data_IF_879372914499
#
_entry.id   IF_879372914499
#
_cell.length_a   1.000
_cell.length_b   1.000
_cell.length_c   1.000
_cell.angle_alpha   90.00
_cell.angle_beta   90.00
_cell.angle_gamma   90.00
#
_symmetry.space_group_name_H-M   'P 1'
#
loop_
_entity.id
_entity.type
_entity.pdbx_description
1 polymer ?
#
# COMPACT_ATOMS: atom_id res chain seq x y z
N UNK A 1 21.91 9.45 9.04
CA UNK A 1 21.47 10.49 8.17
C UNK A 1 20.23 9.71 7.35
N UNK A 2 18.85 9.85 7.37
CA UNK A 2 18.20 9.26 6.40
C UNK A 2 17.88 10.43 5.10
N UNK A 3 18.57 9.50 3.96
CA UNK A 3 18.92 9.94 3.03
C UNK A 3 17.68 10.89 2.18
N UNK A 4 17.93 12.02 1.80
CA UNK A 4 16.88 13.02 1.45
C UNK A 4 16.00 12.76 0.19
N UNK A 5 16.26 11.86 -0.75
CA UNK A 5 15.79 11.57 -1.98
C UNK A 5 15.22 9.44 -2.19
N UNK A 6 15.24 9.46 -0.76
CA UNK A 6 14.30 7.93 -0.62
C UNK A 6 12.89 7.60 -1.01
N UNK A 7 13.15 7.23 -2.55
CA UNK A 7 11.79 6.78 -3.46
C UNK A 7 10.87 6.23 -2.24
N UNK A 8 10.08 6.89 -1.72
CA UNK A 8 9.05 6.16 -0.82
C UNK A 8 7.47 5.46 -1.77
N UNK A 9 7.54 4.43 -1.86
CA UNK A 9 6.43 3.94 -2.26
C UNK A 9 5.18 3.83 -1.23
N UNK A 10 4.34 4.63 -1.54
CA UNK A 10 3.16 4.38 -0.18
C UNK A 10 1.60 4.06 -0.94
N UNK A 11 1.61 3.52 -2.01
CA UNK A 11 0.49 3.09 -2.88
C UNK A 11 0.58 1.62 -4.41
N UNK A 12 0.16 1.15 -4.35
CA UNK A 12 -0.54 0.22 -5.25
C UNK A 12 -0.12 0.44 -6.75
N UNK A 13 -0.64 1.53 -6.56
CA UNK A 13 -0.22 2.17 -8.25
C UNK A 13 1.20 2.72 -8.04
N UNK A 14 1.34 3.70 -7.59
CA UNK A 14 2.68 3.93 -7.49
C UNK A 14 3.78 2.56 -7.38
N UNK A 15 3.50 1.72 -6.57
CA UNK A 15 4.87 0.42 -6.69
C UNK A 15 4.32 -0.34 -8.30
N UNK A 16 3.17 -0.13 -8.99
CA UNK A 16 3.10 -0.87 -10.33
C UNK A 16 3.64 0.52 -11.01
N UNK A 17 3.84 1.66 -11.26
CA UNK A 17 4.94 2.24 -11.85
C UNK A 17 5.89 2.33 -11.56
N UNK A 18 6.54 2.23 -10.48
CA UNK A 18 7.35 1.53 -10.06
C UNK A 18 8.63 0.34 -10.89
N UNK A 19 7.93 -0.18 -11.40
CA UNK A 19 8.04 -1.70 -11.18
C UNK A 19 7.97 -1.79 -13.09
N UNK A 20 7.60 -0.57 -13.56
CA UNK A 20 7.55 -0.45 -15.18
C UNK A 20 8.35 0.34 -15.45
N UNK A 21 8.99 1.71 -14.81
CA UNK A 21 10.05 1.77 -14.80
C UNK A 21 11.40 1.23 -14.68
N UNK A 22 11.67 0.12 -13.71
CA UNK A 22 12.70 -0.24 -13.53
C UNK A 22 12.88 -1.68 -14.69
N UNK A 23 11.66 -1.98 -14.94
CA UNK A 23 11.58 -3.18 -16.04
C UNK A 23 12.18 -1.98 -17.53
N UNK A 24 12.16 -1.11 -17.48
CA UNK A 24 12.20 0.24 -18.61
C UNK A 24 14.14 0.35 -18.44
N UNK A 25 14.34 0.49 -17.14
CA UNK A 25 15.99 0.52 -17.34
C UNK A 25 16.56 -0.91 -16.88
N UNK A 26 16.09 -1.80 -17.59
CA UNK A 26 16.74 -2.83 -17.78
C UNK A 26 16.77 -3.29 -19.57
N UNK A 27 15.66 -2.56 -20.21
CA UNK A 27 15.47 -2.99 -21.27
C UNK A 27 16.33 -1.88 -22.52
N UNK A 28 17.21 -0.49 -21.70
CA UNK A 28 17.58 0.49 -22.38
C UNK A 28 19.57 0.15 -21.77
N UNK A 29 20.61 1.08 -22.60
CA UNK A 29 21.64 1.17 -22.55
C UNK A 29 22.10 1.71 -21.06
N UNK A 30 22.71 1.05 -20.34
CA UNK A 30 22.78 1.60 -18.71
C UNK A 30 23.58 2.66 -19.13
N UNK A 31 23.88 4.00 -19.03
CA UNK A 31 24.67 4.69 -17.38
C UNK A 31 24.66 4.38 -16.63
N UNK A 32 25.69 5.41 -15.62
CA UNK A 32 25.88 5.16 -14.79
C UNK A 32 24.43 5.98 -13.48
N UNK A 33 23.61 7.08 -14.26
CA UNK A 33 22.51 7.21 -13.90
C UNK A 33 21.04 6.32 -13.34
N UNK A 34 21.23 5.40 -14.76
CA UNK A 34 20.23 4.26 -15.05
C UNK A 34 20.22 2.97 -13.74
N UNK A 35 21.74 2.77 -13.58
CA UNK A 35 21.98 1.88 -12.64
C UNK A 35 21.34 2.38 -11.05
N UNK A 36 22.15 4.01 -10.63
CA UNK A 36 21.51 4.39 -9.53
C UNK A 36 20.12 4.34 -9.32
N UNK A 37 19.03 4.87 -10.83
CA UNK A 37 17.63 5.38 -10.15
C UNK A 37 17.72 3.61 -10.59
N UNK A 38 17.44 2.46 -10.76
CA UNK A 38 17.00 1.05 -10.88
C UNK A 38 17.36 0.34 -9.38
N UNK A 39 18.71 0.46 -9.53
CA UNK A 39 19.13 0.31 -7.72
C UNK A 39 17.91 0.38 -6.59
N UNK A 40 17.79 2.38 -6.79
CA UNK A 40 16.63 2.57 -5.92
C UNK A 40 15.05 2.41 -5.62
N UNK A 41 14.51 2.08 -6.62
CA UNK A 41 13.25 1.75 -7.06
C UNK A 41 13.67 0.22 -6.90
N UNK A 42 14.51 -0.75 -6.89
CA UNK A 42 14.14 -1.83 -6.14
C UNK A 42 13.91 -1.79 -4.67
N UNK A 43 14.45 -1.11 -4.27
CA UNK A 43 14.84 -1.21 -2.67
C UNK A 43 13.32 -0.76 -2.41
N UNK A 44 12.66 0.45 -2.91
CA UNK A 44 11.48 0.92 -2.74
C UNK A 44 10.63 -0.01 -3.02
N UNK A 45 10.21 -0.47 -3.93
CA UNK A 45 9.83 -1.47 -4.13
C UNK A 45 9.44 -2.84 -3.01
N UNK A 46 10.86 -3.21 -2.96
CA UNK A 46 10.96 -4.47 -1.58
C UNK A 46 10.57 -3.75 -0.48
N UNK A 47 10.83 -2.53 -0.02
CA UNK A 47 10.30 -2.02 1.19
C UNK A 47 8.97 -2.22 1.44
N UNK A 48 8.30 -1.45 0.13
CA UNK A 48 6.75 -1.64 0.19
C UNK A 48 5.98 -2.97 -0.10
N UNK A 49 6.76 -3.94 -0.57
CA UNK A 49 6.25 -5.42 -0.10
C UNK A 49 6.13 -6.31 0.91
N UNK A 50 7.38 -5.74 1.10
CA UNK A 50 7.59 -6.02 2.92
C UNK A 50 6.94 -5.81 4.05
N UNK A 51 6.17 -4.46 3.91
CA UNK A 51 5.48 -3.89 4.76
C UNK A 51 4.06 -4.31 4.86
N UNK A 52 4.00 -4.68 3.10
CA UNK A 52 2.15 -5.26 2.77
C UNK A 52 1.78 -6.25 3.33
N UNK A 53 3.03 -6.99 3.19
CA UNK A 53 3.37 -8.57 3.86
C UNK A 53 3.06 -8.72 5.35
N UNK A 54 3.00 -7.53 5.77
CA UNK A 54 3.73 -7.61 7.02
C UNK A 54 2.15 -7.19 7.97
N UNK A 55 1.40 -6.68 6.98
CA UNK A 55 0.12 -6.04 7.49
C UNK A 55 -0.98 -7.07 7.25
N UNK A 56 -0.80 -8.06 7.62
CA UNK A 56 -1.65 -9.69 7.22
C UNK A 56 -3.50 -9.35 7.52
N UNK A 57 -4.27 -10.17 6.75
CA UNK A 57 -5.40 -9.95 6.82
C UNK A 57 -6.16 -9.53 8.24
N UNK A 58 -6.53 -8.36 8.63
CA UNK A 58 -7.08 -8.87 9.64
C UNK A 58 -8.64 -9.32 9.51
N UNK A 59 -8.98 -10.79 9.85
CA UNK A 59 -10.44 -11.07 9.80
C UNK A 59 -11.44 -10.27 10.62
N UNK A 60 -12.16 -9.39 10.32
CA UNK A 60 -13.55 -9.00 11.16
C UNK A 60 -13.94 -9.84 11.50
N UNK A 61 -14.31 -10.18 12.73
CA UNK A 61 -15.49 -11.26 13.08
C UNK A 61 -16.50 -11.26 12.48
N UNK A 62 -17.68 -12.61 11.98
CA UNK A 62 -18.78 -12.34 11.07
C UNK A 62 -19.68 -11.87 12.25
N UNK A 63 -19.46 -11.97 13.73
CA UNK A 63 -20.48 -11.18 14.25
C UNK A 63 -19.79 -9.68 14.54
N UNK A 64 -19.17 -8.55 14.33
CA UNK A 64 -18.77 -7.77 14.12
C UNK A 64 -20.07 -7.34 12.65
N UNK A 65 -19.25 -8.05 12.07
CA UNK A 65 -20.35 -7.18 10.48
C UNK A 65 -22.01 -7.63 11.11
N UNK A 66 -22.35 -8.63 11.46
CA UNK A 66 -23.67 -8.46 12.26
C UNK A 66 -23.90 -7.12 12.90
N UNK A 67 -23.47 -6.95 13.51
CA UNK A 67 -22.96 -5.87 14.89
C UNK A 67 -23.67 -4.53 14.20
N UNK A 68 -22.66 -4.40 13.31
CA UNK A 68 -23.17 -3.21 12.39
C UNK A 68 -23.93 -2.89 11.30
N UNK A 69 -24.85 -4.16 10.91
CA UNK A 69 -26.06 -4.35 10.05
C UNK A 69 -27.28 -4.40 11.28
N UNK A 70 -27.39 -4.62 12.13
CA UNK A 70 -27.58 -4.05 13.62
C UNK A 70 -28.24 -3.23 13.86
N UNK A 71 -26.99 -2.12 13.75
CA UNK A 71 -26.69 -0.83 14.55
C UNK A 71 -28.17 0.33 14.04
N UNK A 72 -28.61 -0.06 12.61
CA UNK A 72 -29.55 0.60 12.00
C UNK A 72 -30.98 0.85 12.51
N UNK A 73 -30.96 -0.71 12.75
CA UNK A 73 -32.85 -0.70 13.28
C UNK A 73 -33.53 -0.46 14.81
N UNK A 74 -32.15 -0.09 15.33
CA UNK A 74 -32.38 0.38 17.18
C UNK A 74 -32.48 1.59 17.27
N UNK A 75 -32.96 3.31 16.85
CA UNK A 75 -33.27 4.17 16.64
C UNK A 75 -34.29 5.09 16.41
N UNK A 76 -35.25 4.28 16.62
CA UNK A 76 -36.74 4.70 16.86
C UNK A 76 -37.60 3.98 17.86
N UNK A 77 -37.32 4.45 18.99
CA UNK A 77 -38.76 4.31 19.94
C UNK A 77 -38.74 4.87 20.99
N UNK A 78 -39.43 6.04 22.02
CA UNK A 78 -39.19 6.66 23.07
C UNK A 78 -38.81 7.75 22.39
N UNK A 79 -39.88 8.93 22.22
CA UNK A 79 -40.85 9.05 23.31
C UNK A 79 -42.18 9.66 23.15
N UNK A 80 -43.18 9.28 22.87
CA UNK A 80 -44.76 10.16 22.71
C UNK A 80 -44.57 10.59 24.84
N UNK A 81 -44.84 11.75 24.77
CA UNK A 81 -45.27 12.52 25.85
C UNK A 81 -46.33 13.63 25.49
#
# INVERSE_FOLDING_TARGET
MPNADAVVISSYEQRKAAVLRAAQLISSSRGSDGEREFEMLTEAIADFDIRQEALGYIEIPPAFMRFLSSGHQGRLSGSRR
#
